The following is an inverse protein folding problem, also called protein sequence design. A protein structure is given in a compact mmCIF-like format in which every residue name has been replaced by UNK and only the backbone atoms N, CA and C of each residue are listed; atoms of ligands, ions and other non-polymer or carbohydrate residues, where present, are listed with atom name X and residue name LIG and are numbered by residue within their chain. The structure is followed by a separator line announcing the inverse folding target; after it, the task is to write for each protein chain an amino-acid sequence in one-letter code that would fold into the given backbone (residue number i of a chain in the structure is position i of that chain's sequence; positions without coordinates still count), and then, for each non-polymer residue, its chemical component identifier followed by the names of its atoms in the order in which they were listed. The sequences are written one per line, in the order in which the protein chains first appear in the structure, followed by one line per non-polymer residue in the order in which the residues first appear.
data_IF_681405995362
#
_entry.id   IF_681405995362
#
_cell.length_a   1.000
_cell.length_b   1.000
_cell.length_c   1.000
_cell.angle_alpha   90.00
_cell.angle_beta   90.00
_cell.angle_gamma   90.00
#
_symmetry.space_group_name_H-M   'P 1'
#
loop_
_entity.id
_entity.type
_entity.pdbx_description
1 polymer ?
#
# COMPACT_ATOMS: atom_id res chain seq x y z
N UNK A 1 8.61 -3.47 34.25
CA UNK A 1 8.31 -4.27 33.44
C UNK A 1 7.49 -4.32 32.36
N UNK A 2 8.28 -3.41 31.01
CA UNK A 2 7.38 -2.43 30.83
C UNK A 2 6.49 -3.75 29.47
N UNK A 3 5.29 -3.66 29.21
CA UNK A 3 4.57 -4.17 28.49
C UNK A 3 5.15 -3.78 27.24
N UNK A 4 5.20 -5.11 26.36
CA UNK A 4 5.68 -4.93 25.18
C UNK A 4 4.48 -4.95 24.48
N UNK A 5 4.07 -3.31 24.01
CA UNK A 5 3.19 -3.12 22.74
C UNK A 5 2.62 -3.88 21.48
N UNK A 6 2.07 -5.00 21.56
CA UNK A 6 1.84 -5.61 20.56
C UNK A 6 1.36 -4.63 19.21
N UNK A 7 2.39 -4.06 18.49
CA UNK A 7 2.15 -3.27 16.95
C UNK A 7 0.94 -4.02 16.71
N UNK A 8 0.24 -3.62 16.09
CA UNK A 8 -1.28 -4.17 15.66
C UNK A 8 -0.95 -4.34 14.72
N UNK A 9 -0.50 -5.93 13.94
CA UNK A 9 -0.31 -6.28 12.55
C UNK A 9 -1.36 -6.64 12.19
N UNK A 10 -1.79 -6.12 11.65
CA UNK A 10 -3.09 -6.20 10.72
C UNK A 10 -2.86 -7.34 9.87
N UNK A 11 -3.85 -7.75 10.22
CA UNK A 11 -3.80 -9.95 9.73
C UNK A 11 -3.78 -9.75 8.55
N UNK A 12 -3.44 -9.46 7.75
CA UNK A 12 -3.33 -10.51 6.49
C UNK A 12 -4.43 -11.57 6.17
N UNK A 13 -4.54 -11.78 6.92
CA UNK A 13 -5.95 -13.25 7.25
C UNK A 13 -7.15 -12.84 6.64
N UNK A 14 -7.20 -12.97 5.56
CA UNK A 14 -8.35 -13.03 4.64
C UNK A 14 -8.39 -12.46 3.19
N UNK A 15 -7.17 -11.98 2.72
CA UNK A 15 -7.45 -10.94 1.52
C UNK A 15 -6.80 -12.44 0.60
N UNK A 16 -7.18 -13.13 -0.66
CA UNK A 16 -6.36 -13.74 -1.36
C UNK A 16 -4.99 -13.23 -2.24
N UNK A 17 -5.30 -11.98 -2.00
CA UNK A 17 -4.11 -10.70 -2.77
C UNK A 17 -3.12 -10.93 -2.06
N UNK A 18 -2.98 -11.10 -0.89
CA UNK A 18 -1.90 -11.39 0.10
C UNK A 18 -1.66 -9.85 0.54
N UNK A 19 -2.40 -8.62 -0.09
CA UNK A 19 -1.77 -7.19 0.17
C UNK A 19 -1.99 -6.90 1.65
N UNK A 20 -1.21 -6.20 1.94
CA UNK A 20 -1.96 -4.97 3.33
C UNK A 20 -3.33 -4.22 3.20
N UNK A 21 -3.90 -4.79 4.37
CA UNK A 21 -5.60 -4.50 4.11
C UNK A 21 -5.18 -3.04 4.93
N UNK A 22 -5.85 -2.14 4.45
CA UNK A 22 -6.45 -0.70 4.90
C UNK A 22 -7.78 -0.86 5.29
N UNK A 23 -8.22 -0.15 6.38
CA UNK A 23 -9.29 -0.43 6.86
C UNK A 23 -10.65 0.57 6.21
N UNK A 24 -9.94 1.50 5.63
CA UNK A 24 -10.91 2.90 4.98
C UNK A 24 -10.16 3.80 3.87
N UNK A 25 -10.55 4.22 2.77
CA UNK A 25 -10.09 4.43 1.76
C UNK A 25 -8.82 5.77 2.13
N UNK A 26 -9.49 6.69 3.26
CA UNK A 26 -8.23 7.38 3.87
C UNK A 26 -7.00 6.94 4.31
N UNK A 27 -7.29 5.99 4.99
CA UNK A 27 -5.87 5.38 5.08
C UNK A 27 -4.85 4.20 4.02
N UNK A 28 -5.75 4.00 2.96
CA UNK A 28 -5.40 3.21 1.61
C UNK A 28 -4.45 4.94 0.76
N UNK A 29 -5.27 5.78 1.04
CA UNK A 29 -4.66 7.41 0.62
C UNK A 29 -3.30 7.98 1.20
N UNK A 30 -3.40 7.99 2.58
CA UNK A 30 -2.40 8.17 2.88
C UNK A 30 -1.36 7.53 2.85
N UNK A 31 -1.33 5.62 2.93
CA UNK A 31 0.03 4.67 2.87
C UNK A 31 0.39 5.14 1.20
N UNK A 32 -0.42 5.26 0.36
CA UNK A 32 0.15 5.74 -1.11
C UNK A 32 1.09 6.96 -0.98
N UNK A 33 0.56 8.01 -0.28
CA UNK A 33 1.51 8.96 -0.54
C UNK A 33 2.48 8.94 0.07
N UNK A 34 2.27 7.99 1.57
CA UNK A 34 3.63 7.61 2.26
C UNK A 34 4.64 6.54 1.33
N UNK A 35 4.22 6.03 0.77
CA UNK A 35 4.45 4.85 -0.72
C UNK A 35 5.51 6.02 -1.95
N UNK A 36 5.05 7.01 -2.08
CA UNK A 36 5.28 7.82 -3.05
C UNK A 36 6.39 8.11 -2.68
N UNK A 37 6.54 8.78 -1.81
CA UNK A 37 7.72 9.60 -0.94
C UNK A 37 9.14 8.74 -0.36
N UNK A 38 8.60 7.85 0.39
CA UNK A 38 9.55 6.80 0.10
C UNK A 38 9.68 6.38 -1.38
N UNK A 39 9.12 6.07 -2.37
CA UNK A 39 9.73 5.64 -3.79
C UNK A 39 10.39 7.02 -4.06
N UNK A 40 10.21 7.79 -3.64
CA UNK A 40 11.24 9.67 -4.36
C UNK A 40 12.66 9.55 -3.58
N UNK A 41 12.24 9.02 -1.88
CA UNK A 41 13.79 9.26 -1.50
C UNK A 41 14.33 7.83 -1.58
N UNK A 42 13.85 7.04 -1.92
CA UNK A 42 14.85 5.68 -2.64
C UNK A 42 15.58 5.92 -3.93
N UNK A 43 14.69 6.30 -5.10
CA UNK A 43 15.47 7.14 -5.86
C UNK A 43 16.41 7.96 -5.95
N UNK A 44 16.32 8.90 -5.11
CA UNK A 44 16.95 9.90 -4.53
C UNK A 44 18.61 9.53 -3.93
N UNK A 45 18.42 8.70 -3.29
CA UNK A 45 19.24 7.97 -2.45
C UNK A 45 20.33 6.57 -2.95
N UNK A 46 19.30 6.14 -3.93
CA UNK A 46 20.01 4.24 -4.26
C UNK A 46 20.03 4.29 -6.00
N UNK A 47 19.19 5.55 -6.39
CA UNK A 47 18.94 5.29 -8.32
C UNK A 47 17.62 5.05 -8.83
N UNK A 48 17.48 4.09 -7.73
CA UNK A 48 16.01 3.53 -8.26
C UNK A 48 14.80 2.71 -7.46
N UNK A 49 13.99 2.23 -7.31
CA UNK A 49 13.14 1.92 -6.60
C UNK A 49 12.08 0.95 -6.49
N UNK A 50 12.04 0.34 -5.87
CA UNK A 50 11.10 -0.99 -5.83
C UNK A 50 9.67 -0.77 -5.65
N UNK A 51 8.91 0.23 -5.21
CA UNK A 51 7.63 0.65 -4.81
C UNK A 51 7.31 1.34 -6.41
N UNK A 52 6.17 0.55 -6.33
CA UNK A 52 5.36 0.87 -8.03
C UNK A 52 4.08 1.16 -7.69
N UNK A 53 3.40 1.38 -6.28
CA UNK A 53 2.09 1.53 -5.81
C UNK A 53 1.70 2.89 -6.83
N UNK A 54 0.44 2.79 -7.38
CA UNK A 54 0.17 4.15 -8.04
C UNK A 54 -1.28 4.32 -7.87
N UNK A 55 -2.06 3.83 -7.46
CA UNK A 55 -3.78 4.01 -6.65
C UNK A 55 -3.99 2.72 -5.77
N UNK A 56 -4.90 3.08 -4.99
CA UNK A 56 -5.77 2.87 -3.84
C UNK A 56 -6.78 1.91 -4.95
N UNK A 57 -7.35 0.64 -4.23
CA UNK A 57 -8.83 0.15 -4.40
C UNK A 57 -9.66 -0.48 -3.58
N UNK A 58 -10.46 -0.70 -3.59
CA UNK A 58 -11.44 -1.71 -2.91
C UNK A 58 -11.54 -3.15 -3.21
N UNK A 59 -11.33 -3.89 -2.15
CA UNK A 59 -11.07 -5.09 -2.08
C UNK A 59 -12.11 -6.23 -1.87
N UNK A 60 -13.28 -6.63 -2.58
CA UNK A 60 -14.48 -6.97 -2.33
C UNK A 60 -14.04 -8.50 -1.75
N UNK A 61 -12.71 -9.26 -1.46
CA UNK A 61 -12.46 -10.58 -0.99
C UNK A 61 -12.87 -10.61 0.64
N UNK A 62 -11.89 -8.91 0.98
CA UNK A 62 -11.59 -8.66 2.66
C UNK A 62 -12.38 -7.82 3.15
N UNK A 63 -13.19 -6.77 2.21
CA UNK A 63 -13.89 -5.43 2.21
C UNK A 63 -13.09 -4.80 3.16
N UNK A 64 -12.05 -4.33 2.43
CA UNK A 64 -11.02 -3.23 2.94
C UNK A 64 -9.88 -2.60 1.33
N UNK A 65 -9.40 -1.67 2.06
CA UNK A 65 -8.29 -1.07 0.58
C UNK A 65 -7.33 -1.58 0.15
N UNK A 66 -6.71 -1.75 -1.02
CA UNK A 66 -5.41 -1.90 -1.16
C UNK A 66 -4.77 -1.11 -2.25
N UNK A 67 -3.70 -1.41 -2.15
CA UNK A 67 -2.75 -0.42 -3.28
C UNK A 67 -2.43 -1.20 -4.26
N UNK A 68 -2.44 -0.94 -5.14
CA UNK A 68 -1.92 -1.21 -6.88
C UNK A 68 -0.63 -0.68 -7.58
N UNK A 69 0.14 -1.66 -8.27
CA UNK A 69 1.10 -0.81 -8.99
C UNK A 69 0.21 -1.25 -10.53
N UNK A 70 -0.69 -1.06 -10.77
CA UNK A 70 -1.41 -1.37 -12.03
C UNK A 70 -2.15 0.12 -12.09
N UNK A 71 -1.72 0.23 -13.47
CA UNK A 71 -2.86 1.61 -13.46
C UNK A 71 -4.01 2.04 -13.62
N UNK A 72 -5.00 2.64 -13.92
CA UNK A 72 -6.37 2.69 -14.64
C UNK A 72 -6.14 1.87 -15.82
N UNK A 73 -7.31 1.13 -16.32
CA UNK A 73 -6.95 0.72 -17.62
C UNK A 73 -7.60 1.71 -18.56
N UNK A 74 -6.01 1.94 -19.12
CA UNK A 74 -6.50 3.44 -20.26
C UNK A 74 -5.41 3.88 -20.34
N UNK A 75 -4.38 4.14 -18.87
CA UNK A 75 -3.48 4.79 -18.69
C UNK A 75 -1.99 3.77 -19.32
N UNK A 76 -2.41 3.78 -20.68
CA UNK A 76 -1.05 3.49 -21.73
C UNK A 76 0.59 3.72 -20.88
N UNK A 77 1.58 3.71 -21.13
CA UNK A 77 2.59 4.03 -20.53
C UNK A 77 3.01 5.02 -21.94
N UNK A 78 3.16 5.83 -22.07
CA UNK A 78 3.60 6.52 -23.15
C UNK A 78 5.49 6.53 -22.73
#
# INVERSE_FOLDING_TARGET
MSARGHAHRHSDVGCITRKRRFRDHQEAVHALHGAQQFARLDIESSGSTKRAECRTYECYACNGWHLTSQPAPGAVAA
#
